data_IF_731518349382
#
_entry.id   IF_731518349382
#
_cell.length_a   1.000
_cell.length_b   1.000
_cell.length_c   1.000
_cell.angle_alpha   90.00
_cell.angle_beta   90.00
_cell.angle_gamma   90.00
#
_symmetry.space_group_name_H-M   'P 1'
#
loop_
_entity.id
_entity.type
_entity.pdbx_description
1 polymer ?
#
# COMPACT_ATOMS: atom_id res chain seq x y z
N UNK A 1 9.29 24.04 -10.34
CA UNK A 1 8.52 23.43 -11.54
C UNK A 1 7.36 23.69 -10.60
N UNK A 2 6.45 24.67 -10.80
CA UNK A 2 5.06 24.65 -10.52
C UNK A 2 4.06 24.27 -11.00
N UNK A 3 3.80 23.10 -10.33
CA UNK A 3 2.58 22.56 -10.76
C UNK A 3 1.30 22.64 -10.49
N UNK A 4 0.53 23.36 -11.87
CA UNK A 4 -0.58 23.77 -12.62
C UNK A 4 -2.00 22.70 -11.58
N UNK A 5 -2.52 23.05 -10.78
CA UNK A 5 -4.16 22.05 -10.86
C UNK A 5 -4.81 22.28 -11.56
N UNK A 6 -5.66 21.69 -12.18
CA UNK A 6 -6.59 21.59 -13.17
C UNK A 6 -7.72 21.52 -11.92
N UNK A 7 -9.06 22.65 -11.42
CA UNK A 7 -9.75 22.32 -10.80
C UNK A 7 -11.24 23.37 -11.63
N UNK A 8 -12.38 22.10 -11.44
CA UNK A 8 -13.24 21.82 -12.39
C UNK A 8 -14.84 22.04 -12.17
N UNK A 9 -15.87 23.14 -11.51
CA UNK A 9 -17.44 23.09 -11.18
C UNK A 9 -18.16 22.98 -12.33
N UNK A 10 -19.22 21.54 -11.74
CA UNK A 10 -19.84 21.06 -12.78
C UNK A 10 -21.17 22.33 -14.03
N UNK A 11 -20.96 23.56 -13.42
CA UNK A 11 -21.72 23.81 -14.37
C UNK A 11 -21.14 25.25 -15.34
N UNK A 12 -19.94 25.69 -15.28
CA UNK A 12 -19.15 26.22 -16.27
C UNK A 12 -17.75 26.08 -15.75
N UNK A 13 -17.29 25.57 -17.32
CA UNK A 13 -15.66 25.19 -17.25
C UNK A 13 -15.37 26.61 -17.38
N UNK A 14 -14.78 27.29 -16.20
CA UNK A 14 -13.88 28.45 -16.23
C UNK A 14 -13.13 27.51 -16.87
N UNK A 15 -12.22 28.85 -18.06
CA UNK A 15 -10.81 28.24 -18.69
C UNK A 15 -9.38 28.48 -18.28
N UNK A 16 -9.66 28.92 -16.62
CA UNK A 16 -8.53 29.32 -16.21
C UNK A 16 -7.28 28.27 -15.46
N UNK A 17 -6.01 28.09 -15.85
CA UNK A 17 -5.31 27.67 -15.27
C UNK A 17 -5.23 27.89 -13.95
N UNK A 18 -4.88 27.34 -12.81
CA UNK A 18 -4.72 28.20 -11.50
C UNK A 18 -3.26 27.45 -11.10
N UNK A 19 -2.76 28.44 -10.74
CA UNK A 19 -1.17 28.48 -9.91
C UNK A 19 -2.23 26.94 -8.69
N UNK A 20 -1.14 26.30 -7.98
CA UNK A 20 -1.51 25.33 -6.87
C UNK A 20 -1.06 26.11 -5.56
N UNK A 21 -1.88 27.49 -5.30
CA UNK A 21 -1.35 28.30 -4.03
C UNK A 21 -2.77 28.38 -3.49
N UNK A 22 -2.73 28.57 -2.32
CA UNK A 22 -3.99 28.40 -1.71
C UNK A 22 -4.30 29.94 -1.78
N UNK A 23 -4.05 31.09 -1.95
CA UNK A 23 -4.46 32.56 -2.26
C UNK A 23 -5.65 32.06 -3.47
N UNK A 24 -4.41 31.84 -5.01
CA UNK A 24 -5.05 31.38 -6.05
C UNK A 24 -6.40 30.71 -5.81
N UNK A 25 -6.03 28.87 -5.50
CA UNK A 25 -7.40 28.60 -5.39
C UNK A 25 -8.61 28.77 -4.33
N UNK A 26 -8.33 29.82 -3.39
CA UNK A 26 -9.34 30.48 -2.79
C UNK A 26 -10.11 31.55 -3.70
N UNK A 27 -9.40 32.49 -4.40
CA UNK A 27 -9.82 33.48 -5.22
C UNK A 27 -11.05 32.83 -6.36
N UNK A 28 -10.17 31.92 -7.01
CA UNK A 28 -10.85 31.11 -8.30
C UNK A 28 -12.55 30.44 -7.50
N UNK A 29 -11.94 29.97 -6.05
CA UNK A 29 -13.25 29.51 -5.50
C UNK A 29 -14.68 30.22 -5.25
N UNK A 30 -13.76 31.21 -4.40
CA UNK A 30 -14.63 32.27 -4.39
C UNK A 30 -15.29 33.03 -5.41
N UNK A 31 -14.86 33.63 -6.53
CA UNK A 31 -16.06 33.79 -7.39
C UNK A 31 -16.20 32.96 -8.37
N UNK A 32 -16.54 31.91 -8.46
CA UNK A 32 -17.01 31.12 -8.51
C UNK A 32 -18.66 30.60 -7.84
N UNK A 33 -18.06 30.32 -6.69
CA UNK A 33 -19.01 30.31 -5.19
C UNK A 33 -20.18 31.57 -5.67
N UNK A 34 -19.41 32.92 -5.81
CA UNK A 34 -20.27 34.05 -5.63
C UNK A 34 -21.29 34.46 -6.35
N UNK A 35 -21.29 33.34 -7.63
CA UNK A 35 -22.11 32.96 -8.62
C UNK A 35 -23.03 32.04 -8.71
N UNK A 36 -22.31 30.56 -8.14
CA UNK A 36 -23.55 29.53 -7.88
C UNK A 36 -23.74 29.13 -6.73
N UNK A 37 -23.40 29.54 -5.77
CA UNK A 37 -23.78 29.15 -4.11
C UNK A 37 -22.74 28.11 -3.82
N UNK A 38 -23.02 26.48 -3.15
CA UNK A 38 -22.35 25.95 -3.05
C UNK A 38 -21.82 24.86 -4.24
N UNK A 39 -20.71 24.92 -4.39
CA UNK A 39 -19.81 24.25 -5.18
C UNK A 39 -19.68 22.46 -5.09
N UNK A 40 -19.83 21.77 -5.98
CA UNK A 40 -19.12 19.66 -6.04
C UNK A 40 -18.01 19.99 -6.74
N UNK A 41 -16.88 19.97 -6.44
CA UNK A 41 -15.72 19.86 -7.33
C UNK A 41 -15.25 18.56 -7.30
N UNK A 42 -14.17 18.17 -8.04
CA UNK A 42 -13.34 16.95 -8.21
C UNK A 42 -12.05 16.84 -9.18
N UNK A 43 -11.02 16.63 -8.33
CA UNK A 43 -10.00 16.50 -9.11
C UNK A 43 -9.15 14.85 -9.05
N UNK A 44 -8.16 14.33 -10.19
CA UNK A 44 -7.65 13.08 -10.25
C UNK A 44 -6.85 13.26 -8.84
N UNK A 45 -6.67 12.19 -7.67
CA UNK A 45 -5.67 12.06 -7.24
C UNK A 45 -4.00 11.97 -8.45
N UNK A 46 -3.33 12.84 -7.20
CA UNK A 46 -1.81 13.18 -8.36
C UNK A 46 -0.77 13.19 -6.94
N UNK A 47 0.68 13.64 -7.54
CA UNK A 47 1.75 13.62 -6.53
C UNK A 47 1.07 14.95 -5.65
N UNK A 48 0.88 15.70 -5.43
CA UNK A 48 0.38 16.81 -4.72
C UNK A 48 -0.98 16.77 -3.53
N UNK A 49 -0.70 15.42 -3.11
CA UNK A 49 -1.02 15.17 -2.14
C UNK A 49 -2.43 15.30 -1.95
N UNK A 50 -3.20 15.65 -0.79
CA UNK A 50 -4.53 16.24 -0.44
C UNK A 50 -4.88 17.50 0.15
N UNK A 51 -3.66 18.76 0.19
CA UNK A 51 -3.50 19.47 0.75
C UNK A 51 -4.99 20.82 -0.44
N UNK A 52 -5.34 20.32 -1.17
CA UNK A 52 -6.32 21.30 -2.53
C UNK A 52 -7.61 20.46 -1.94
N UNK A 53 -7.93 19.38 -1.66
CA UNK A 53 -9.11 18.92 -0.93
C UNK A 53 -9.64 19.21 0.03
N UNK A 54 -8.42 19.45 1.06
CA UNK A 54 -8.73 19.98 2.48
C UNK A 54 -9.13 21.97 2.66
N UNK A 55 -8.01 22.38 1.65
CA UNK A 55 -8.80 23.62 1.47
C UNK A 55 -10.22 23.96 0.64
N UNK A 56 -10.83 22.75 -0.30
CA UNK A 56 -12.13 23.46 -0.89
C UNK A 56 -12.79 23.01 0.33
N UNK A 57 -12.59 21.58 0.82
CA UNK A 57 -13.72 21.40 2.04
C UNK A 57 -13.49 22.58 3.17
N UNK A 58 -12.51 22.95 3.92
CA UNK A 58 -12.58 23.81 4.85
C UNK A 58 -12.96 25.64 3.90
N UNK A 59 -13.27 25.74 3.06
CA UNK A 59 -14.19 26.76 2.31
C UNK A 59 -15.71 26.28 2.39
N UNK A 60 -15.75 25.00 2.67
CA UNK A 60 -17.36 24.88 2.96
C UNK A 60 -17.67 24.13 1.16
N UNK A 61 -17.22 23.79 0.58
CA UNK A 61 -17.82 23.01 -0.71
C UNK A 61 -17.08 21.68 -0.70
N UNK A 62 -17.91 20.72 -1.31
CA UNK A 62 -18.12 19.61 -1.84
C UNK A 62 -16.77 18.99 -2.33
N UNK A 63 -15.84 18.89 -2.04
CA UNK A 63 -15.12 17.95 -3.16
C UNK A 63 -14.87 16.34 -3.24
N UNK A 64 -14.69 16.03 -4.82
CA UNK A 64 -14.31 14.09 -4.57
C UNK A 64 -12.75 14.21 -5.41
N UNK A 65 -11.95 13.02 -4.70
CA UNK A 65 -10.37 12.95 -5.34
C UNK A 65 -10.78 11.68 -6.16
N UNK A 66 -10.38 11.64 -7.04
CA UNK A 66 -10.47 10.29 -7.94
C UNK A 66 -9.62 9.75 -8.12
N UNK A 67 -9.41 8.35 -8.13
CA UNK A 67 -8.96 7.68 -8.46
C UNK A 67 -8.31 7.66 -10.13
N UNK A 68 -7.15 7.51 -10.94
CA UNK A 68 -7.03 7.24 -12.48
C UNK A 68 -7.47 6.11 -12.95
N UNK A 69 -7.59 4.81 -11.99
CA UNK A 69 -8.03 3.76 -12.41
C UNK A 69 -9.56 3.27 -12.79
N UNK A 70 -10.36 4.61 -11.43
CA UNK A 70 -11.58 4.52 -11.21
C UNK A 70 -12.26 5.32 -12.44
N UNK A 71 -11.56 5.80 -13.14
CA UNK A 71 -12.17 6.87 -14.42
C UNK A 71 -13.02 6.28 -15.22
N UNK A 72 -14.17 6.16 -15.76
CA UNK A 72 -14.45 5.24 -17.11
C UNK A 72 -13.42 6.12 -18.04
N UNK A 73 -13.16 4.72 -18.95
CA UNK A 73 -12.69 5.26 -20.50
C UNK A 73 -12.92 5.03 -21.68
N UNK A 74 -13.37 5.49 -22.52
CA UNK A 74 -14.34 5.35 -23.55
C UNK A 74 -13.06 4.94 -24.22
N UNK A 75 -13.23 3.90 -25.07
CA UNK A 75 -12.69 3.22 -26.07
C UNK A 75 -12.16 3.83 -27.34
N UNK A 76 -11.25 4.13 -27.89
CA UNK A 76 -11.29 5.11 -28.91
C UNK A 76 -10.58 6.41 -28.78
N UNK A 77 -10.19 6.89 -27.76
CA UNK A 77 -10.10 8.21 -27.25
C UNK A 77 -8.81 8.30 -27.72
N UNK A 78 -7.74 8.97 -28.44
CA UNK A 78 -6.46 9.05 -29.00
C UNK A 78 -6.04 10.58 -28.46
N UNK A 79 -6.41 11.39 -28.19
CA UNK A 79 -6.13 12.85 -27.73
C UNK A 79 -6.45 13.09 -26.84
N UNK A 80 -5.13 12.67 -25.47
CA UNK A 80 -5.47 13.35 -23.91
C UNK A 80 -5.40 14.68 -23.99
N UNK A 81 -5.92 15.53 -23.74
CA UNK A 81 -5.99 17.01 -23.46
C UNK A 81 -6.05 17.14 -22.00
N UNK A 82 -5.16 17.56 -21.03
CA UNK A 82 -5.80 18.17 -19.61
C UNK A 82 -7.28 19.20 -19.51
N UNK A 83 -7.98 20.02 -20.31
CA UNK A 83 -8.89 20.53 -20.56
C UNK A 83 -10.13 19.59 -20.90
N UNK A 84 -9.32 18.68 -22.01
CA UNK A 84 -10.38 17.25 -22.08
C UNK A 84 -10.49 16.27 -20.68
N UNK A 85 -9.96 15.65 -20.24
CA UNK A 85 -10.08 15.35 -18.85
C UNK A 85 -10.61 15.70 -18.00
N UNK A 86 -10.45 17.29 -18.23
CA UNK A 86 -11.33 17.96 -17.04
C UNK A 86 -12.58 17.85 -17.41
N UNK A 87 -13.02 18.41 -18.11
CA UNK A 87 -14.65 18.35 -18.73
C UNK A 87 -14.85 16.70 -18.86
N UNK A 88 -14.63 15.94 -19.30
CA UNK A 88 -15.20 14.47 -18.57
C UNK A 88 -15.08 14.23 -17.67
N UNK A 89 -14.10 14.78 -16.60
CA UNK A 89 -14.46 14.29 -14.94
C UNK A 89 -15.96 15.38 -14.32
N UNK A 90 -15.33 16.48 -14.97
CA UNK A 90 -17.43 17.26 -14.63
C UNK A 90 -18.23 16.56 -15.11
N UNK A 91 -18.45 16.18 -15.99
CA UNK A 91 -19.13 14.94 -16.39
C UNK A 91 -19.88 14.53 -16.08
N UNK A 92 -18.74 13.48 -15.46
CA UNK A 92 -19.04 11.99 -14.67
C UNK A 92 -19.54 12.54 -13.45
N UNK A 93 -18.93 13.31 -12.87
CA UNK A 93 -18.89 13.63 -11.35
C UNK A 93 -20.57 14.45 -11.33
N UNK A 94 -21.01 15.36 -12.79
CA UNK A 94 -22.68 15.70 -12.86
C UNK A 94 -23.59 14.69 -13.15
N UNK A 95 -22.86 13.58 -13.57
CA UNK A 95 -23.61 11.77 -13.62
C UNK A 95 -23.59 11.06 -12.17
N UNK A 96 -23.39 11.35 -11.50
CA UNK A 96 -22.98 10.60 -10.59
C UNK A 96 -21.96 8.99 -10.50
N UNK A 97 -21.43 9.28 -11.63
CA UNK A 97 -20.62 8.12 -11.88
C UNK A 97 -19.03 8.14 -12.00
N UNK A 98 -18.37 9.17 -10.86
CA UNK A 98 -17.51 8.98 -10.10
C UNK A 98 -17.79 8.34 -8.80
N UNK A 99 -16.45 7.58 -8.66
CA UNK A 99 -16.10 7.29 -7.22
C UNK A 99 -14.87 7.73 -6.45
N UNK A 100 -15.30 8.70 -4.84
CA UNK A 100 -14.11 9.03 -4.50
C UNK A 100 -13.47 8.21 -3.74
N UNK A 101 -11.86 8.51 -3.49
CA UNK A 101 -11.15 7.38 -2.83
C UNK A 101 -11.43 8.04 -1.53
N UNK A 102 -11.05 6.84 -0.20
CA UNK A 102 -10.65 7.66 0.87
C UNK A 102 -9.79 8.64 0.90
N UNK A 103 -9.81 9.82 1.22
CA UNK A 103 -8.93 11.02 1.85
C UNK A 103 -8.20 10.87 3.24
N UNK A 104 -7.06 10.10 3.52
CA UNK A 104 -6.85 10.59 4.72
C UNK A 104 -6.60 12.06 5.46
N UNK A 105 -7.30 11.72 6.50
CA UNK A 105 -6.86 13.22 7.72
C UNK A 105 -5.03 13.53 7.76
N UNK A 106 -4.60 14.22 8.00
CA UNK A 106 -3.27 14.71 8.37
C UNK A 106 -2.46 13.75 9.04
N UNK A 107 -2.95 13.16 9.98
CA UNK A 107 -1.91 12.50 10.95
C UNK A 107 -2.09 11.47 10.08
N UNK A 108 -3.02 10.44 9.59
CA UNK A 108 -3.07 9.20 8.75
C UNK A 108 -1.95 9.48 7.95
N UNK A 109 -2.02 10.70 6.83
CA UNK A 109 -1.03 11.04 5.72
C UNK A 109 0.23 11.32 6.11
N UNK A 110 0.52 11.58 7.25
CA UNK A 110 1.67 12.13 8.01
C UNK A 110 2.69 10.56 8.53
N UNK A 111 1.47 10.17 9.03
CA UNK A 111 2.08 8.41 9.37
C UNK A 111 2.16 7.50 8.08
N UNK A 112 1.79 7.28 7.21
CA UNK A 112 1.73 7.04 5.91
C UNK A 112 3.25 7.50 5.34
N UNK A 113 3.71 8.28 5.26
CA UNK A 113 4.85 9.35 4.87
C UNK A 113 6.43 8.47 5.99
N UNK A 114 5.98 8.37 7.13
CA UNK A 114 6.93 7.33 7.57
C UNK A 114 6.94 6.03 7.49
N UNK A 115 5.56 5.45 7.32
CA UNK A 115 6.32 3.91 6.43
C UNK A 115 6.32 4.21 5.19
N UNK A 116 5.71 4.94 4.28
CA UNK A 116 6.93 5.30 2.99
C UNK A 116 7.78 5.10 3.15
N UNK A 117 8.86 5.85 3.65
CA UNK A 117 10.30 6.71 4.27
C UNK A 117 10.87 5.19 4.30
N UNK A 118 10.12 4.43 5.60
CA UNK A 118 10.85 3.13 5.83
C UNK A 118 10.78 2.19 4.82
N UNK A 119 9.89 1.76 4.19
CA UNK A 119 9.55 1.37 2.67
C UNK A 119 10.94 1.55 1.67
N UNK A 120 11.57 3.05 1.23
CA UNK A 120 12.34 3.29 0.66
C UNK A 120 13.70 2.91 1.28
N UNK A 121 13.78 2.92 2.48
CA UNK A 121 15.43 2.32 3.30
C UNK A 121 15.17 1.09 2.85
N UNK A 122 14.35 0.23 2.88
CA UNK A 122 13.99 -1.40 3.06
C UNK A 122 14.63 -1.61 1.12
N UNK A 123 14.42 -1.00 0.25
CA UNK A 123 14.29 -0.44 -1.27
C UNK A 123 15.88 -0.34 -1.35
N UNK A 124 16.46 0.75 -0.46
CA UNK A 124 17.67 0.84 -0.83
C UNK A 124 19.19 0.05 -0.43
N UNK A 125 18.77 -0.35 0.34
CA UNK A 125 19.27 -1.89 1.43
C UNK A 125 19.88 -2.95 0.39
N UNK A 126 17.96 -3.15 -0.01
CA UNK A 126 18.26 -4.31 -1.19
C UNK A 126 19.18 -3.97 -2.08
N UNK A 127 19.23 -2.67 -2.91
CA UNK A 127 20.39 -2.52 -3.99
C UNK A 127 21.26 -2.42 -3.36
N UNK A 128 21.39 -1.78 -2.35
CA UNK A 128 22.86 -1.70 -1.64
C UNK A 128 23.66 -2.44 -1.80
N UNK A 129 22.70 -3.77 -0.86
CA UNK A 129 23.04 -5.38 -0.80
C UNK A 129 23.47 -6.12 -2.41
N UNK A 130 22.87 -5.78 -3.17
CA UNK A 130 22.90 -6.36 -4.73
C UNK A 130 24.61 -5.87 -5.30
N UNK A 131 24.96 -4.49 -5.34
CA UNK A 131 25.95 -3.91 -5.73
C UNK A 131 27.25 -4.77 -4.92
N UNK A 132 26.97 -4.81 -3.81
CA UNK A 132 28.31 -5.56 -2.94
C UNK A 132 28.46 -6.84 -3.34
N UNK A 133 27.27 -7.89 -3.21
CA UNK A 133 27.10 -9.27 -3.60
C UNK A 133 27.61 -9.09 -5.41
N UNK A 134 27.50 -8.47 -6.51
CA UNK A 134 27.71 -8.48 -7.75
C UNK A 134 29.31 -7.95 -7.85
N UNK A 135 29.62 -7.32 -6.80
CA UNK A 135 30.92 -6.75 -6.73
C UNK A 135 31.80 -7.73 -6.24
N UNK A 136 31.65 -8.61 -5.58
CA UNK A 136 32.01 -10.13 -4.95
C UNK A 136 32.30 -10.89 -5.68
N UNK A 137 30.81 -11.23 -6.73
CA UNK A 137 30.70 -12.17 -7.48
C UNK A 137 31.77 -12.27 -9.18
N UNK A 138 31.60 -10.63 -9.27
CA UNK A 138 33.18 -11.04 -10.52
C UNK A 138 34.60 -10.70 -10.04
N UNK A 139 34.21 -10.42 -9.06
CA UNK A 139 35.83 -10.70 -8.71
C UNK A 139 36.37 -12.39 -8.21
N UNK A 140 34.72 -13.31 -8.33
CA UNK A 140 35.12 -14.50 -7.64
C UNK A 140 35.43 -15.37 -6.15
N UNK A 141 34.87 -14.15 -5.51
CA UNK A 141 34.15 -13.98 -4.26
C UNK A 141 33.16 -14.86 -3.81
N UNK A 142 33.06 -16.18 -3.49
CA UNK A 142 31.95 -16.84 -3.06
C UNK A 142 31.78 -17.30 -1.54
N UNK A 143 30.81 -17.12 -1.29
CA UNK A 143 30.52 -16.91 0.55
C UNK A 143 29.62 -18.75 0.13
N UNK A 144 30.42 -19.57 0.95
CA UNK A 144 29.85 -20.87 1.02
C UNK A 144 28.69 -20.98 2.01
N UNK A 145 28.32 -20.14 2.71
CA UNK A 145 27.61 -20.87 3.86
C UNK A 145 26.17 -20.55 3.86
N UNK A 146 25.20 -21.08 4.53
CA UNK A 146 23.86 -21.30 4.04
C UNK A 146 22.86 -19.85 3.70
N UNK A 147 23.57 -18.53 4.09
CA UNK A 147 22.39 -17.52 3.93
C UNK A 147 23.72 -16.20 4.31
N UNK A 148 23.52 -14.97 3.15
CA UNK A 148 23.89 -13.67 3.16
C UNK A 148 23.24 -13.32 4.07
N UNK A 149 24.06 -11.70 4.61
CA UNK A 149 24.08 -11.13 5.79
C UNK A 149 23.77 -11.76 7.45
N UNK A 150 23.91 -13.20 7.35
CA UNK A 150 23.98 -13.76 8.85
C UNK A 150 25.32 -12.97 9.72
N UNK A 151 25.37 -13.39 10.73
CA UNK A 151 26.66 -13.33 11.42
C UNK A 151 27.99 -13.79 10.25
N UNK A 152 28.03 -15.23 10.34
CA UNK A 152 29.00 -15.77 9.45
C UNK A 152 28.99 -15.31 8.48
N UNK A 153 28.46 -14.28 7.14
CA UNK A 153 28.29 -13.71 6.29
C UNK A 153 29.38 -12.51 6.52
N UNK A 154 28.96 -11.46 7.62
CA UNK A 154 29.21 -10.36 8.04
C UNK A 154 31.29 -10.93 8.19
N UNK A 155 31.30 -11.87 9.09
CA UNK A 155 32.39 -12.16 9.46
C UNK A 155 33.11 -12.47 8.49
N UNK A 156 32.56 -13.38 7.16
CA UNK A 156 33.32 -13.53 6.19
C UNK A 156 33.56 -12.32 4.80
N UNK A 157 33.03 -11.56 5.20
CA UNK A 157 33.16 -10.34 4.47
C UNK A 157 34.22 -9.85 4.91
N UNK A 158 34.49 -9.62 6.36
CA UNK A 158 35.63 -8.88 6.66
C UNK A 158 37.03 -9.39 7.06
N UNK A 159 37.02 -10.82 6.12
CA UNK A 159 38.54 -11.44 5.45
C UNK A 159 38.73 -11.53 4.40
N UNK A 160 38.07 -10.64 3.82
CA UNK A 160 38.28 -10.52 1.94
C UNK A 160 39.47 -9.26 2.19
N UNK A 161 39.88 -9.75 1.31
CA UNK A 161 41.48 -8.58 1.00
C UNK A 161 41.12 -8.41 -0.71
N UNK A 162 41.57 -7.90 -1.06
CA UNK A 162 41.85 -6.95 -2.69
C UNK A 162 43.27 -6.80 -2.36
N UNK A 163 44.04 -7.57 -3.79
CA UNK A 163 45.84 -6.48 -4.31
C UNK A 163 45.60 -5.54 -4.30
N UNK A 164 44.69 -5.02 -5.34
CA UNK A 164 44.21 -3.56 -5.21
C UNK A 164 43.58 -3.02 -4.72
N UNK A 165 44.38 -1.71 -4.36
CA UNK A 165 44.04 -0.74 -2.84
C UNK A 165 42.55 0.17 -3.71
N UNK A 166 42.14 0.43 -4.66
CA UNK A 166 41.37 0.87 -5.20
C UNK A 166 39.88 -0.27 -4.93
N UNK A 167 39.95 -1.52 -5.30
CA UNK A 167 39.08 -2.41 -5.48
C UNK A 167 39.15 -2.86 -3.31
N UNK A 168 39.90 -2.44 -2.71
CA UNK A 168 39.09 -2.95 -1.12
C UNK A 168 38.42 -1.79 -0.81
N UNK A 169 39.26 -0.29 -1.11
CA UNK A 169 38.17 0.77 -1.02
C UNK A 169 36.30 0.23 -1.51
N UNK A 170 36.81 0.28 -2.63
CA UNK A 170 35.02 0.34 -3.28
C UNK A 170 34.60 -0.76 -2.09
N UNK A 171 35.16 -2.30 -2.20
CA UNK A 171 34.27 -3.26 -1.28
C UNK A 171 34.29 -2.58 0.35
N UNK A 172 35.12 -1.53 1.09
CA UNK A 172 34.34 -0.95 2.43
C UNK A 172 33.81 -0.13 1.89
N UNK A 173 33.27 0.80 1.03
CA UNK A 173 32.51 1.85 0.78
C UNK A 173 31.25 1.28 0.84
N UNK A 174 30.90 -0.01 -0.21
CA UNK A 174 29.59 -0.69 -0.13
C UNK A 174 29.34 -1.16 1.23
N UNK A 175 30.07 -1.86 1.87
CA UNK A 175 30.16 -2.54 3.18
C UNK A 175 29.33 -1.26 4.30
N UNK A 176 29.97 -0.37 4.08
CA UNK A 176 29.75 0.81 4.64
C UNK A 176 28.13 1.53 4.73
N UNK A 177 27.84 1.64 3.14
CA UNK A 177 26.56 2.24 2.53
C UNK A 177 25.81 1.06 3.16
N UNK A 178 26.16 -0.16 3.29
CA UNK A 178 24.45 -1.09 3.48
C UNK A 178 24.43 -0.94 5.26
N UNK A 179 25.66 -0.61 5.91
CA UNK A 179 25.39 -0.52 7.59
C UNK A 179 24.77 0.97 7.83
N UNK A 180 25.23 2.03 6.90
CA UNK A 180 24.10 3.35 7.15
C UNK A 180 22.75 3.03 6.82
N UNK A 181 22.42 2.17 6.15
CA UNK A 181 21.10 1.58 5.47
C UNK A 181 20.15 1.28 6.51
N UNK A 182 20.97 0.36 7.03
CA UNK A 182 20.10 -0.86 8.48
C UNK A 182 19.82 -0.05 9.38
N UNK A 183 21.23 0.91 9.89
CA UNK A 183 20.75 1.80 10.74
C UNK A 183 19.22 2.62 10.82
N UNK A 184 19.64 3.68 9.27
CA UNK A 184 18.53 4.19 8.64
C UNK A 184 17.09 3.45 8.69
N UNK A 185 17.14 1.97 8.17
CA UNK A 185 15.62 1.62 8.37
C UNK A 185 15.63 1.54 9.87
N UNK A 186 16.39 0.86 10.60
CA UNK A 186 16.22 0.58 12.29
C UNK A 186 15.69 1.88 12.64
N UNK A 187 16.01 2.97 12.53
CA UNK A 187 15.83 3.98 13.75
C UNK A 187 14.30 4.42 12.97
N UNK A 188 14.12 4.20 11.37
CA UNK A 188 12.45 4.10 11.08
C UNK A 188 11.76 3.51 11.46
N UNK A 189 11.90 2.29 11.93
CA UNK A 189 11.24 1.20 12.30
C UNK A 189 10.94 1.67 13.80
N UNK A 190 11.63 1.92 14.89
CA UNK A 190 11.66 2.23 15.68
C UNK A 190 10.68 3.70 16.16
N UNK A 191 10.78 4.73 15.39
CA UNK A 191 10.13 5.99 15.35
C UNK A 191 8.50 5.40 14.87
N UNK A 192 8.54 4.67 13.70
CA UNK A 192 6.97 4.31 13.26
C UNK A 192 6.26 3.40 14.46
N UNK A 193 7.02 2.60 15.23
CA UNK A 193 6.25 1.63 15.97
C UNK A 193 5.82 2.40 17.16
N UNK A 194 6.63 3.60 17.92
CA UNK A 194 6.47 4.36 19.07
C UNK A 194 5.63 5.11 18.73
N UNK A 195 5.25 6.18 17.40
CA UNK A 195 3.69 6.72 16.93
C UNK A 195 2.55 5.69 16.81
N UNK A 196 2.69 4.46 16.86
CA UNK A 196 1.36 4.09 16.94
C UNK A 196 0.61 3.74 18.36
N UNK A 197 1.15 3.86 19.62
CA UNK A 197 0.68 4.09 20.52
C UNK A 197 -0.88 4.60 20.84
N UNK A 198 -0.82 5.76 19.94
CA UNK A 198 -1.63 6.83 20.25
C UNK A 198 -2.56 6.79 18.90
N UNK A 199 -2.32 6.27 17.83
CA UNK A 199 -2.84 5.77 16.57
C UNK A 199 -4.24 5.32 17.16
N UNK A 200 -5.55 5.64 16.80
CA UNK A 200 -6.68 5.50 16.82
C UNK A 200 -7.02 4.26 15.78
N UNK A 201 -6.24 3.78 14.75
CA UNK A 201 -6.24 2.57 14.18
C UNK A 201 -5.30 1.34 14.64
N UNK A 202 -4.81 1.72 15.48
CA UNK A 202 -4.06 0.38 16.60
C UNK A 202 -4.80 -0.69 17.09
N UNK A 203 -6.17 -0.54 17.53
CA UNK A 203 -6.73 -1.83 17.83
C UNK A 203 -6.65 -2.81 16.82
N UNK A 204 -7.14 -2.29 15.54
CA UNK A 204 -6.90 -3.02 14.36
C UNK A 204 -5.42 -4.00 13.83
N UNK A 205 -4.60 -3.12 14.18
CA UNK A 205 -3.04 -3.56 13.48
C UNK A 205 -2.80 -4.46 14.53
N UNK A 206 -3.12 -4.43 15.93
CA UNK A 206 -3.29 -5.49 16.92
C UNK A 206 -4.17 -6.75 16.45
N UNK A 207 -5.14 -6.75 16.07
CA UNK A 207 -6.25 -7.44 16.08
C UNK A 207 -5.81 -8.40 14.77
N UNK A 208 -5.15 -7.52 13.74
CA UNK A 208 -4.56 -8.45 12.34
C UNK A 208 -3.79 -9.18 12.74
N UNK A 209 -3.00 -8.96 13.67
CA UNK A 209 -1.40 -9.65 13.76
C UNK A 209 -1.77 -11.32 14.64
N UNK A 210 -3.02 -11.43 14.67
CA UNK A 210 -3.15 -12.80 14.85
C UNK A 210 -3.32 -13.46 13.91
N UNK A 211 -3.24 -13.56 12.65
CA UNK A 211 -3.18 -13.82 11.25
C UNK A 211 -1.76 -14.25 10.75
N UNK A 212 -1.28 -15.51 10.48
CA UNK A 212 -0.21 -15.95 10.11
C UNK A 212 0.40 -14.94 9.25
N UNK A 213 1.53 -14.67 9.38
CA UNK A 213 1.80 -14.07 8.11
C UNK A 213 1.44 -12.54 8.01
N UNK A 214 0.73 -12.06 8.86
CA UNK A 214 0.61 -10.38 8.90
C UNK A 214 1.29 -10.27 10.74
N UNK A 215 2.56 -9.81 10.52
CA UNK A 215 3.43 -9.53 11.38
C UNK A 215 3.31 -7.79 11.47
N UNK A 216 3.80 -7.40 12.94
CA UNK A 216 3.57 -5.95 12.89
C UNK A 216 4.09 -4.89 12.15
N UNK A 217 5.08 -4.84 11.21
CA UNK A 217 4.97 -3.56 9.95
C UNK A 217 4.18 -4.43 9.22
N UNK A 218 3.96 -5.37 8.44
CA UNK A 218 2.99 -5.83 8.03
C UNK A 218 1.76 -5.31 8.10
N UNK A 219 0.80 -5.42 9.22
CA UNK A 219 -0.16 -5.12 9.70
C UNK A 219 -0.22 -3.35 10.09
N UNK A 220 0.88 -2.45 10.12
CA UNK A 220 1.06 -1.22 10.13
C UNK A 220 0.72 -0.69 9.36
N UNK A 221 1.50 -1.45 7.81
CA UNK A 221 1.60 -0.94 6.48
C UNK A 221 0.17 -1.26 5.70
N UNK A 222 -0.84 -2.07 6.10
CA UNK A 222 -1.90 -2.48 6.04
C UNK A 222 -3.00 -1.77 6.52
N UNK A 223 -3.09 -1.72 7.50
CA UNK A 223 -3.94 -0.18 8.06
C UNK A 223 -3.69 1.41 7.50
N UNK A 224 -2.70 1.01 7.86
CA UNK A 224 -2.01 3.17 7.17
C UNK A 224 -2.62 2.41 5.26
N UNK A 225 -2.21 2.24 4.42
CA UNK A 225 -2.24 1.89 3.15
C UNK A 225 -3.80 1.78 3.20
N UNK A 226 -4.31 0.66 3.70
CA UNK A 226 -6.09 0.98 3.18
C UNK A 226 -7.19 1.54 4.24
N UNK A 227 -6.73 2.21 5.24
CA UNK A 227 -7.77 3.10 6.02
C UNK A 227 -9.17 2.48 6.64
N UNK A 228 -9.77 2.88 6.34
CA UNK A 228 -11.34 2.40 6.66
C UNK A 228 -11.58 1.34 6.20
N UNK A 229 -11.55 -0.40 6.90
CA UNK A 229 -12.08 -0.98 6.67
C UNK A 229 -13.25 -1.54 5.96
N UNK A 230 -14.47 -0.66 6.77
CA UNK A 230 -15.63 -0.58 6.79
C UNK A 230 -16.45 -0.30 5.13
N UNK A 231 -15.28 0.36 4.84
CA UNK A 231 -15.92 1.25 3.60
C UNK A 231 -15.98 0.30 2.40
N UNK A 232 -15.64 -1.20 2.37
CA UNK A 232 -16.00 -2.04 2.09
C UNK A 232 -17.11 -3.07 2.04
N UNK A 233 -18.18 -3.24 1.47
CA UNK A 233 -19.26 -3.77 2.06
C UNK A 233 -19.34 -4.85 2.34
N UNK A 234 -18.51 -5.78 1.77
CA UNK A 234 -18.34 -7.26 1.54
C UNK A 234 -16.19 -7.35 1.24
N UNK A 235 -15.95 -8.81 1.44
CA UNK A 235 -14.49 -8.93 1.44
C UNK A 235 -14.18 -8.99 -0.27
N UNK A 236 -15.15 -9.34 -1.22
CA UNK A 236 -15.11 -9.42 -2.40
C UNK A 236 -14.74 -8.43 -3.23
N UNK A 237 -15.48 -7.19 -2.24
CA UNK A 237 -15.15 -5.53 -2.76
C UNK A 237 -13.73 -5.15 -2.52
N UNK A 238 -12.90 -5.70 -1.36
CA UNK A 238 -11.72 -5.35 -0.42
C UNK A 238 -10.77 -6.39 -1.19
N UNK A 239 -11.43 -7.54 -1.69
CA UNK A 239 -10.12 -8.43 -2.58
C UNK A 239 -9.70 -7.40 -3.74
N UNK A 240 -10.85 -7.37 -4.53
CA UNK A 240 -11.13 -6.61 -5.98
C UNK A 240 -10.35 -5.16 -5.48
N UNK A 241 -10.16 -4.44 -4.94
CA UNK A 241 -9.74 -3.23 -4.48
C UNK A 241 -7.91 -3.51 -4.44
N UNK A 242 -8.04 -4.41 -4.03
CA UNK A 242 -6.32 -4.72 -3.39
C UNK A 242 -5.90 -5.36 -5.17
N UNK A 243 -6.98 -5.33 -5.84
CA UNK A 243 -5.89 -6.25 -7.31
C UNK A 243 -5.60 -7.61 -7.47
N UNK A 244 -6.35 -8.85 -6.13
CA UNK A 244 -6.07 -10.03 -5.77
C UNK A 244 -6.62 -10.53 -6.62
N UNK A 245 -8.09 -10.37 -7.38
CA UNK A 245 -8.96 -11.13 -7.96
C UNK A 245 -7.98 -11.16 -9.61
N UNK A 246 -8.21 -12.00 -10.70
CA UNK A 246 -8.51 -12.32 -11.75
C UNK A 246 -8.69 -11.25 -12.78
N UNK A 247 -8.67 -10.68 -13.77
CA UNK A 247 -8.98 -10.55 -15.13
C UNK A 247 -10.29 -11.52 -15.51
N UNK A 248 -11.22 -11.05 -16.10
CA UNK A 248 -12.51 -11.55 -16.59
C UNK A 248 -12.55 -11.15 -17.61
N UNK A 249 -12.27 -12.13 -19.01
CA UNK A 249 -12.97 -11.50 -20.19
C UNK A 249 -14.19 -12.98 -20.84
N UNK A 250 -15.20 -12.61 -20.09
CA UNK A 250 -16.39 -13.70 -20.10
C UNK A 250 -16.86 -13.22 -21.33
N UNK A 251 -17.49 -13.99 -22.00
CA UNK A 251 -18.98 -13.85 -23.25
C UNK A 251 -19.59 -14.86 -23.06
N UNK A 252 -21.16 -14.43 -22.92
CA UNK A 252 -22.06 -15.42 -23.24
C UNK A 252 -21.92 -17.12 -22.55
N UNK A 253 -21.62 -17.77 -23.23
CA UNK A 253 -21.07 -19.48 -22.87
C UNK A 253 -19.19 -19.70 -22.44
N UNK A 254 -18.50 -18.47 -22.64
CA UNK A 254 -16.99 -18.67 -22.60
C UNK A 254 -16.59 -18.21 -20.81
N UNK A 255 -15.81 -18.57 -20.35
CA UNK A 255 -14.77 -17.96 -19.38
C UNK A 255 -13.63 -17.99 -19.26
N UNK A 256 -13.26 -16.70 -19.69
CA UNK A 256 -11.53 -17.05 -19.97
C UNK A 256 -11.17 -15.86 -18.38
N UNK A 257 -10.32 -16.45 -17.71
CA UNK A 257 -9.73 -15.66 -16.42
C UNK A 257 -8.37 -15.83 -16.69
N UNK A 258 -7.68 -14.80 -16.83
CA UNK A 258 -6.51 -14.46 -17.19
C UNK A 258 -5.50 -13.82 -15.65
N UNK A 259 -4.88 -13.65 -15.95
CA UNK A 259 -3.40 -13.01 -14.47
C UNK A 259 -4.76 -12.03 -13.83
N UNK A 260 -4.30 -11.79 -12.45
CA UNK A 260 -4.41 -10.91 -11.52
C UNK A 260 -4.87 -9.62 -11.70
N UNK A 261 -5.93 -8.35 -11.52
CA UNK A 261 -5.91 -7.35 -12.16
C UNK A 261 -4.57 -6.29 -11.74
N UNK A 262 -3.98 -6.49 -10.51
CA UNK A 262 -2.84 -5.89 -10.11
C UNK A 262 -3.17 -4.44 -9.73
N UNK A 263 -4.96 -4.23 -10.00
CA UNK A 263 -4.92 -2.76 -9.77
C UNK A 263 -5.21 -2.14 -8.25
N UNK A 264 -5.25 -1.03 -8.18
CA UNK A 264 -5.34 -0.61 -5.93
C UNK A 264 -3.92 -0.73 -5.72
N UNK A 265 -3.98 -0.89 -4.60
CA UNK A 265 -2.62 -0.55 -3.73
C UNK A 265 -1.61 -1.60 -3.60
N UNK A 266 -0.70 -1.12 -4.40
CA UNK A 266 0.80 -2.42 -4.57
C UNK A 266 1.01 -2.52 -3.21
N UNK A 267 1.43 -1.75 -2.40
CA UNK A 267 1.99 -2.01 -0.91
C UNK A 267 0.81 -3.03 -0.11
N UNK A 268 0.10 -2.63 -0.24
CA UNK A 268 -1.08 -3.99 0.52
C UNK A 268 -0.99 -5.15 0.11
N UNK A 269 -0.92 -5.26 -1.46
CA UNK A 269 -0.97 -6.61 -2.00
C UNK A 269 0.45 -7.45 -1.71
N UNK A 270 1.35 -6.53 -1.80
CA UNK A 270 2.25 -7.19 -1.69
C UNK A 270 2.71 -7.56 -0.33
N UNK A 271 2.22 -7.26 0.78
CA UNK A 271 2.48 -7.42 2.36
C UNK A 271 1.37 -8.71 2.43
N UNK A 272 0.01 -9.19 1.58
CA UNK A 272 -0.62 -9.91 1.59
C UNK A 272 0.30 -11.09 1.05
N UNK A 273 0.83 -11.00 -0.28
CA UNK A 273 1.56 -12.02 -1.09
C UNK A 273 2.77 -12.54 -0.34
N UNK A 274 3.15 -11.93 0.93
CA UNK A 274 4.22 -11.98 1.26
C UNK A 274 4.05 -12.85 2.76
N UNK A 275 2.99 -12.31 3.20
CA UNK A 275 2.18 -13.35 4.50
C UNK A 275 2.02 -14.25 3.99
N UNK A 276 1.24 -14.58 2.85
CA UNK A 276 0.98 -15.82 2.35
C UNK A 276 1.72 -17.11 2.26
N UNK A 277 2.83 -16.76 2.03
CA UNK A 277 3.88 -17.76 1.70
C UNK A 277 4.16 -18.95 2.91
N UNK A 278 3.92 -18.25 4.04
CA UNK A 278 3.68 -18.85 5.64
C UNK A 278 2.77 -20.04 5.52
N UNK A 279 1.61 -20.18 4.69
CA UNK A 279 0.29 -20.82 4.84
C UNK A 279 1.29 -22.29 4.15
N UNK A 280 2.30 -22.34 3.39
CA UNK A 280 3.04 -23.53 2.70
C UNK A 280 3.33 -24.46 4.23
N UNK A 281 3.49 -24.08 5.07
CA UNK A 281 3.64 -24.66 5.85
C UNK A 281 2.29 -25.04 6.90
N UNK A 282 3.15 -26.31 7.71
CA UNK A 282 1.79 -26.80 8.64
C UNK A 282 0.64 -25.89 9.70
N UNK A 283 -0.71 -26.34 9.75
CA UNK A 283 -1.06 -25.26 10.51
C UNK A 283 -0.81 -25.57 12.01
N UNK A 284 -0.65 -24.14 12.85
CA UNK A 284 0.20 -24.55 14.24
C UNK A 284 0.44 -22.55 14.71
N UNK A 285 -0.37 -23.31 15.97
CA UNK A 285 -0.05 -21.46 16.65
C UNK A 285 1.02 -21.70 17.26
N UNK A 286 2.44 -21.03 16.91
CA UNK A 286 3.85 -20.66 17.32
C UNK A 286 3.90 -20.27 18.65
N UNK A 287 4.91 -19.93 19.19
CA UNK A 287 5.42 -19.26 20.37
C UNK A 287 5.01 -17.39 20.27
N UNK A 288 5.56 -16.85 19.10
CA UNK A 288 5.63 -15.33 18.49
C UNK A 288 4.02 -15.60 18.03
N UNK A 289 3.43 -16.11 18.22
CA UNK A 289 1.89 -16.11 17.34
C UNK A 289 0.89 -15.95 18.41
N UNK A 290 1.02 -17.25 19.59
CA UNK A 290 0.69 -16.63 20.68
C UNK A 290 0.72 -15.65 21.62
N UNK A 291 1.86 -15.46 21.83
CA UNK A 291 2.29 -13.39 22.72
C UNK A 291 1.44 -12.34 21.46
N UNK A 292 1.32 -12.69 20.12
CA UNK A 292 0.44 -11.66 19.71
C UNK A 292 -0.87 -11.95 19.87
N UNK A 293 -1.10 -13.01 20.29
CA UNK A 293 -2.98 -13.27 20.63
C UNK A 293 -3.60 -12.98 22.00
N UNK A 294 -2.30 -12.57 22.81
CA UNK A 294 -2.50 -12.65 24.24
C UNK A 294 -3.59 -10.94 24.37
N UNK A 295 -4.47 -11.06 24.89
CA UNK A 295 -5.24 -10.16 25.09
C UNK A 295 -6.03 -9.61 24.57
N UNK A 296 -5.99 -10.68 22.86
CA UNK A 296 -7.21 -10.36 22.51
C UNK A 296 -8.47 -11.00 22.37
N UNK A 297 -9.82 -10.67 22.11
CA UNK A 297 -11.00 -11.32 22.35
C UNK A 297 -10.68 -12.49 21.05
N UNK A 298 -11.72 -13.59 21.63
CA UNK A 298 -11.76 -14.62 21.48
C UNK A 298 -12.47 -15.26 19.91
N UNK A 299 -13.61 -14.09 19.62
CA UNK A 299 -13.66 -14.65 18.02
C UNK A 299 -12.86 -13.77 17.21
N UNK A 300 -11.62 -12.85 17.63
CA UNK A 300 -11.06 -12.74 16.57
C UNK A 300 -9.66 -13.72 16.85
N UNK A 301 -9.17 -14.69 17.78
CA UNK A 301 -8.84 -15.74 17.93
C UNK A 301 -9.50 -16.68 17.24
N UNK A 302 -10.41 -17.04 17.05
CA UNK A 302 -10.97 -18.18 16.52
C UNK A 302 -11.16 -17.51 15.33
N UNK A 303 -10.99 -16.72 14.48
CA UNK A 303 -11.68 -16.24 13.12
C UNK A 303 -10.07 -16.56 12.53
N UNK A 304 -8.78 -16.15 13.00
CA UNK A 304 -7.49 -16.04 13.06
C UNK A 304 -7.28 -17.74 12.42
N UNK A 305 -7.48 -18.41 13.84
CA UNK A 305 -7.30 -20.38 13.56
C UNK A 305 -8.06 -20.65 12.62
N UNK A 306 -9.52 -20.53 12.02
CA UNK A 306 -10.15 -20.92 11.04
C UNK A 306 -9.17 -20.35 10.01
N UNK A 307 -8.76 -19.11 9.78
CA UNK A 307 -7.85 -18.67 8.32
C UNK A 307 -6.58 -19.95 8.19
N UNK A 308 -5.74 -19.87 9.28
CA UNK A 308 -4.65 -20.73 9.37
C UNK A 308 -5.19 -22.34 9.10
N UNK A 309 -6.38 -22.75 9.30
CA UNK A 309 -6.71 -24.14 9.02
C UNK A 309 -6.93 -24.29 7.51
N UNK A 310 -8.03 -23.08 7.19
CA UNK A 310 -8.29 -23.31 5.68
C UNK A 310 -7.13 -22.77 4.70
N UNK A 311 -6.35 -21.79 5.08
CA UNK A 311 -5.48 -21.23 4.35
C UNK A 311 -4.44 -22.29 3.99
N UNK A 312 -4.11 -23.52 5.24
CA UNK A 312 -2.95 -24.52 4.50
C UNK A 312 -3.65 -25.63 4.18
N UNK A 313 -4.76 -25.56 4.34
CA UNK A 313 -5.47 -26.74 3.52
C UNK A 313 -5.69 -26.11 1.82
N UNK A 314 -6.25 -25.22 1.72
CA UNK A 314 -6.52 -24.93 0.28
C UNK A 314 -4.96 -24.75 -0.21
N UNK A 315 -3.95 -24.83 0.28
CA UNK A 315 -2.57 -24.23 -0.25
C UNK A 315 -2.00 -25.66 -0.62
N UNK A 316 -2.43 -26.91 0.51
CA UNK A 316 -1.99 -28.10 -0.23
C UNK A 316 -2.42 -28.71 -0.83
N UNK A 317 -4.51 -28.59 -0.91
CA UNK A 317 -5.10 -28.41 -2.17
C UNK A 317 -4.55 -28.46 -3.71
N UNK A 318 -4.38 -27.27 -3.78
CA UNK A 318 -3.82 -27.12 -4.94
C UNK A 318 -2.56 -27.03 -5.73
N UNK A 319 -1.64 -27.12 -4.52
CA UNK A 319 -0.60 -27.99 -4.86
C UNK A 319 -0.56 -29.21 -5.27
N UNK A 320 -1.37 -30.14 -4.03
CA UNK A 320 -1.57 -31.67 -5.27
C UNK A 320 -2.35 -31.28 -6.34
N UNK A 321 -3.00 -29.76 -7.12
CA UNK A 321 -3.58 -30.21 -8.19
C UNK A 321 -1.96 -30.05 -9.42
N UNK A 322 -1.61 -29.98 -8.86
CA UNK A 322 -0.44 -29.61 -9.81
C UNK A 322 0.17 -27.66 -10.27
N UNK A 323 -0.60 -27.29 -9.24
CA UNK A 323 -0.72 -25.83 -9.80
C UNK A 323 0.63 -24.69 -9.38
N UNK A 324 1.39 -24.19 -10.25
CA UNK A 324 2.71 -23.44 -9.81
C UNK A 324 2.30 -22.55 -8.57
N UNK A 325 3.15 -22.83 -7.81
CA UNK A 325 3.96 -22.01 -6.04
C UNK A 325 3.31 -20.70 -6.20
N UNK A 326 3.97 -19.89 -7.24
CA UNK A 326 3.00 -17.84 -7.63
C UNK A 326 1.94 -18.12 -7.48
N UNK A 327 1.43 -18.95 -8.16
CA UNK A 327 -0.25 -18.86 -8.38
C UNK A 327 -1.16 -19.68 -6.94
N UNK A 328 -0.71 -20.15 -6.54
CA UNK A 328 -0.87 -20.97 -5.42
C UNK A 328 -0.84 -20.28 -4.46
N UNK A 329 -0.02 -19.09 -4.09
CA UNK A 329 0.71 -18.18 -3.00
C UNK A 329 -0.64 -17.31 -3.26
N UNK A 330 -0.87 -16.68 -4.46
CA UNK A 330 -1.62 -15.48 -4.81
C UNK A 330 -2.84 -15.55 -4.65
N UNK A 331 -3.42 -17.01 -4.81
CA UNK A 331 -4.77 -17.54 -4.84
C UNK A 331 -4.57 -17.49 -2.98
N UNK A 332 -3.79 -17.62 -2.42
CA UNK A 332 -3.71 -17.57 -0.43
C UNK A 332 -4.03 -16.44 0.09
N UNK A 333 -3.15 -15.63 -0.68
CA UNK A 333 -3.04 -13.69 -0.69
C UNK A 333 -4.68 -13.22 -0.32
N UNK A 334 -4.96 -13.54 -1.97
CA UNK A 334 -6.97 -13.43 -2.02
C UNK A 334 -7.43 -13.96 -0.70
N UNK A 335 -7.22 -14.90 -0.23
CA UNK A 335 -8.34 -15.34 0.84
C UNK A 335 -7.73 -14.44 2.47
N UNK A 336 -6.62 -14.52 2.07
CA UNK A 336 -5.98 -14.09 3.13
C UNK A 336 -6.70 -12.71 3.97
N UNK A 337 -6.83 -12.13 2.76
CA UNK A 337 -7.09 -10.52 2.73
C UNK A 337 -8.48 -10.44 3.37
N UNK A 338 -9.55 -11.78 2.83
CA UNK A 338 -11.02 -11.70 3.34
C UNK A 338 -10.72 -12.03 4.93
N UNK A 339 -9.93 -12.83 5.70
CA UNK A 339 -10.22 -12.88 6.76
C UNK A 339 -9.13 -11.70 7.18
N UNK A 340 -8.19 -10.88 6.84
CA UNK A 340 -7.75 -9.61 7.29
C UNK A 340 -8.99 -8.62 7.59
N UNK A 341 -9.72 -8.19 6.36
CA UNK A 341 -10.99 -7.58 6.42
C UNK A 341 -11.97 -8.22 7.89
N UNK A 342 -12.30 -9.40 7.87
CA UNK A 342 -13.29 -9.57 8.54
C UNK A 342 -13.41 -9.73 9.90
N UNK A 343 -11.62 -9.70 10.60
CA UNK A 343 -11.01 -9.14 11.71
C UNK A 343 -11.16 -7.62 11.82
N UNK A 344 -10.40 -6.93 10.75
CA UNK A 344 -10.48 -5.35 10.64
C UNK A 344 -12.26 -5.17 11.22
N UNK A 345 -13.14 -5.35 10.66
CA UNK A 345 -14.46 -4.47 10.84
C UNK A 345 -15.20 -4.99 11.78
N UNK A 346 -14.21 -6.36 12.92
CA UNK A 346 -15.33 -6.48 13.95
C UNK A 346 -14.33 -5.34 14.98
N UNK A 347 -13.31 -4.48 14.64
CA UNK A 347 -12.86 -4.10 15.90
C UNK A 347 -13.54 -2.52 15.70
N UNK A 348 -13.64 -2.28 17.16
CA UNK A 348 -14.37 -0.43 16.79
C UNK A 348 -13.00 0.52 16.84
N UNK A 349 -13.53 1.14 16.01
CA UNK A 349 -12.47 2.51 15.85
C UNK A 349 -12.85 3.47 16.76
N UNK A 350 -11.70 4.15 18.06
CA UNK A 350 -12.06 4.95 18.68
C UNK A 350 -11.83 6.52 17.55
N UNK A 351 -12.99 7.29 17.52
CA UNK A 351 -12.06 8.38 17.28
C UNK A 351 -11.56 9.00 17.77
N UNK A 352 -10.50 9.58 17.09
CA UNK A 352 -9.05 10.21 17.53
C UNK A 352 -9.37 11.86 18.07
N UNK A 353 -9.66 12.17 19.48
CA UNK A 353 -10.02 12.91 19.89
C UNK A 353 -9.29 14.31 19.23
N UNK A 354 -10.26 15.32 18.39
CA UNK A 354 -9.44 16.89 18.03
C UNK A 354 -9.03 17.41 18.98
N UNK A 355 -7.51 17.48 18.56
CA UNK A 355 -6.66 18.25 19.34
C UNK A 355 -7.11 19.68 19.46
#
# INVERSE_FOLDING_TARGET
>A
MVDDIALYVGLDVSKDEIANRADAVRKFVDKLAGRHGRLCLCYEAGPTGYGLYRQLCDLGHECLVVAPSLVPTRPGLQIKTDRRDAVALAALLRAGELSSIWVPDETHEATRDLCRAREAAVSDLRRARQHLLSFLLRHGRVFEGRSHWSKAHRNWLATQRFDHRAQQIAMEEYIRAIEQIEERRDRLTRQMLGLLQDWSLNPIVEAIQALRGVAQISAVTLVLEIGDFRRFSNPRQFMAWLGLVPKEHSTGASVSRGSITKAGNTRARRMLVEGAWTYRLPARVGQEILKRMEGLPEAIRATAWKAQVRLCQRYRRMQASGRPTNIVIVAIARELAAFVWAIATTVPITPTKAA
#
